data_IF_915305465806
#
_entry.id   IF_915305465806
#
_cell.length_a   1.000
_cell.length_b   1.000
_cell.length_c   1.000
_cell.angle_alpha   90.00
_cell.angle_beta   90.00
_cell.angle_gamma   90.00
#
_symmetry.space_group_name_H-M   'P 1'
#
loop_
_entity.id
_entity.type
_entity.pdbx_description
1 polymer ?
#
# COMPACT_ATOMS: atom_id res chain seq x y z
N UNK A 1 -4.95 26.32 -13.87
CA UNK A 1 -4.84 25.89 -14.72
C UNK A 1 -5.63 24.33 -14.16
N UNK A 2 -5.46 23.83 -12.65
CA UNK A 2 -5.83 22.72 -12.06
C UNK A 2 -6.68 22.57 -10.59
N UNK A 3 -7.83 23.50 -11.04
CA UNK A 3 -8.87 23.56 -10.21
C UNK A 3 -9.64 22.30 -10.50
N UNK A 4 -9.80 22.03 -11.47
CA UNK A 4 -10.47 21.07 -12.33
C UNK A 4 -10.55 19.59 -12.00
N UNK A 5 -9.15 19.43 -11.89
CA UNK A 5 -8.52 17.86 -11.49
C UNK A 5 -8.55 17.88 -10.16
N UNK A 6 -8.75 18.84 -8.70
CA UNK A 6 -8.92 18.63 -7.64
C UNK A 6 -10.38 18.60 -7.40
N UNK A 7 -10.77 18.88 -8.54
CA UNK A 7 -12.53 19.08 -8.35
C UNK A 7 -13.36 17.91 -8.81
N UNK A 8 -12.50 17.16 -9.83
CA UNK A 8 -12.77 16.21 -10.28
C UNK A 8 -12.46 14.96 -9.32
N UNK A 9 -11.34 14.36 -8.45
CA UNK A 9 -10.91 14.25 -7.43
C UNK A 9 -11.97 14.23 -6.33
N UNK A 10 -12.09 14.67 -6.13
CA UNK A 10 -13.58 15.50 -5.16
C UNK A 10 -14.79 14.82 -5.24
N UNK A 11 -15.22 14.69 -6.58
CA UNK A 11 -16.29 14.83 -7.06
C UNK A 11 -16.20 13.10 -7.26
N UNK A 12 -15.24 12.56 -7.78
CA UNK A 12 -15.33 11.07 -7.55
C UNK A 12 -14.32 10.30 -6.33
N UNK A 13 -14.30 10.99 -4.87
CA UNK A 13 -13.43 10.43 -3.79
C UNK A 13 -13.97 8.98 -3.70
N UNK A 14 -14.93 8.64 -3.48
CA UNK A 14 -15.73 7.33 -3.33
C UNK A 14 -15.40 6.57 -4.48
N UNK A 15 -15.41 6.71 -5.56
CA UNK A 15 -14.67 5.63 -6.42
C UNK A 15 -13.07 5.49 -6.16
N UNK A 16 -12.17 6.28 -5.98
CA UNK A 16 -11.09 6.37 -5.70
C UNK A 16 -10.71 5.59 -4.47
N UNK A 17 -11.88 5.61 -3.38
CA UNK A 17 -11.28 4.94 -1.94
C UNK A 17 -12.30 3.62 -2.58
N UNK A 18 -12.79 3.20 -3.28
CA UNK A 18 -13.62 2.17 -4.15
C UNK A 18 -12.28 1.06 -4.38
N UNK A 19 -11.40 1.57 -5.28
CA UNK A 19 -10.15 1.45 -5.90
C UNK A 19 -9.22 0.45 -4.88
N UNK A 20 -9.04 1.30 -3.69
CA UNK A 20 -8.08 1.40 -2.58
C UNK A 20 -8.51 0.43 -1.86
N UNK A 21 -9.84 -0.11 -1.48
CA UNK A 21 -10.44 -1.06 -0.36
C UNK A 21 -10.22 -2.07 -1.85
N UNK A 22 -10.50 -2.54 -2.84
CA UNK A 22 -10.52 -3.64 -3.79
C UNK A 22 -9.11 -3.69 -3.81
N UNK A 23 -7.97 -3.24 -3.96
CA UNK A 23 -6.84 -3.57 -3.77
C UNK A 23 -6.65 -3.93 -2.82
N UNK A 24 -6.67 -3.69 -1.50
CA UNK A 24 -5.99 -4.30 -0.27
C UNK A 24 -7.22 -5.36 0.17
N UNK A 25 -8.45 -5.45 -0.61
CA UNK A 25 -9.19 -7.17 -0.39
C UNK A 25 -7.95 -7.68 -1.24
N UNK A 26 -7.67 -7.52 -2.46
CA UNK A 26 -6.78 -8.51 -3.27
C UNK A 26 -5.31 -8.39 -2.63
N UNK A 27 -4.69 -7.99 -2.20
CA UNK A 27 -3.97 -8.58 -1.67
C UNK A 27 -3.69 -8.56 -0.63
N UNK A 28 -4.87 -8.88 0.60
CA UNK A 28 -4.71 -9.66 1.38
C UNK A 28 -5.23 -10.96 1.10
N UNK A 29 -6.10 -11.05 0.36
CA UNK A 29 -6.11 -12.37 -0.21
C UNK A 29 -5.04 -13.46 -0.84
N UNK A 30 -4.07 -12.75 -1.58
CA UNK A 30 -2.90 -12.95 -1.89
C UNK A 30 -1.54 -13.34 -1.18
N UNK A 31 -1.64 -12.36 0.05
CA UNK A 31 -0.65 -12.64 1.14
C UNK A 31 -1.15 -13.94 1.89
N UNK A 32 -2.52 -14.42 2.30
CA UNK A 32 -3.22 -14.96 2.99
C UNK A 32 -3.12 -16.54 1.99
N UNK A 33 -2.85 -16.84 0.51
CA UNK A 33 -2.95 -18.10 -0.16
C UNK A 33 -1.37 -18.77 0.52
N UNK A 34 -1.93 -19.85 0.34
CA UNK A 34 -0.89 -21.24 0.73
C UNK A 34 0.31 -21.05 -0.07
N UNK A 35 1.54 -21.38 -0.22
CA UNK A 35 2.42 -21.56 -1.23
C UNK A 35 1.85 -22.72 -2.19
N UNK A 36 2.19 -21.83 -3.22
CA UNK A 36 1.95 -22.86 -4.35
C UNK A 36 2.80 -23.80 -4.84
N UNK A 37 4.05 -24.41 -4.31
CA UNK A 37 4.94 -25.29 -4.38
C UNK A 37 5.99 -24.82 -5.33
N UNK A 38 5.62 -23.78 -5.88
CA UNK A 38 6.29 -23.33 -7.33
C UNK A 38 7.89 -22.71 -6.76
N UNK A 39 8.79 -23.25 -7.20
CA UNK A 39 10.07 -22.49 -7.10
C UNK A 39 9.85 -20.88 -7.25
N UNK A 40 10.55 -19.93 -5.90
CA UNK A 40 10.63 -18.72 -6.43
C UNK A 40 12.03 -18.51 -7.94
N UNK A 41 11.59 -17.69 -8.76
CA UNK A 41 12.40 -17.25 -9.47
C UNK A 41 13.57 -17.00 -9.64
N UNK A 42 14.14 -16.47 -8.01
CA UNK A 42 15.32 -16.05 -7.39
C UNK A 42 15.35 -16.19 -5.58
N UNK A 43 16.60 -15.63 -4.98
CA UNK A 43 16.56 -15.73 -3.65
C UNK A 43 15.98 -14.88 -3.29
N UNK A 44 14.82 -14.74 -2.48
CA UNK A 44 14.11 -13.62 -1.71
C UNK A 44 13.59 -13.02 -2.80
N UNK A 45 12.30 -13.42 -3.93
CA UNK A 45 11.87 -12.80 -4.82
C UNK A 45 10.52 -12.48 -4.10
N UNK A 46 10.10 -13.09 -3.00
CA UNK A 46 9.17 -12.51 -2.64
C UNK A 46 8.83 -11.06 -1.70
N UNK A 47 10.05 -10.95 -1.32
CA UNK A 47 10.60 -9.37 -0.47
C UNK A 47 10.27 -8.30 -1.87
N UNK A 48 10.83 -8.67 -3.17
CA UNK A 48 10.50 -7.74 -4.00
C UNK A 48 8.97 -7.53 -4.49
N UNK A 49 8.07 -8.36 -4.49
CA UNK A 49 6.85 -8.63 -4.36
C UNK A 49 6.34 -7.68 -3.46
N UNK A 50 6.77 -8.09 -1.92
CA UNK A 50 6.06 -7.13 -1.22
C UNK A 50 6.30 -5.75 -0.80
N UNK A 51 7.89 -5.22 -1.41
CA UNK A 51 7.86 -3.74 -1.81
C UNK A 51 7.20 -3.41 -2.88
N UNK A 52 6.93 -4.03 -4.11
CA UNK A 52 6.19 -3.60 -4.82
C UNK A 52 4.85 -3.26 -4.80
N UNK A 53 3.73 -4.62 -3.70
CA UNK A 53 2.65 -4.46 -3.81
C UNK A 53 2.41 -3.23 -2.46
N UNK A 54 3.11 -3.25 -1.56
CA UNK A 54 2.82 -1.88 -0.58
C UNK A 54 3.39 -0.75 -1.52
N UNK A 55 4.32 -0.51 -1.95
CA UNK A 55 4.68 0.65 -3.07
C UNK A 55 3.05 1.07 -3.89
N UNK A 56 2.55 0.17 -4.24
CA UNK A 56 1.15 0.82 -4.81
C UNK A 56 -0.22 0.60 -3.89
N UNK A 57 0.09 -0.47 -2.98
CA UNK A 57 -0.63 0.35 -1.35
C UNK A 57 -0.96 1.46 -1.30
N UNK A 58 0.55 2.00 -0.75
CA UNK A 58 0.72 3.35 -0.79
C UNK A 58 0.30 4.88 -1.50
N UNK A 59 0.43 4.35 -3.05
CA UNK A 59 0.24 5.10 -4.30
C UNK A 59 -1.64 5.43 -3.90
N UNK A 60 -2.21 4.18 -3.85
CA UNK A 60 -4.09 4.26 -4.02
C UNK A 60 -4.42 4.83 -2.73
N UNK A 61 -3.90 4.42 -1.32
CA UNK A 61 -4.38 5.02 -0.45
C UNK A 61 -4.09 6.53 -0.20
N UNK A 62 -3.59 7.41 -0.57
CA UNK A 62 -3.34 8.95 -1.35
C UNK A 62 -3.92 9.67 -1.86
N UNK A 63 -4.29 8.61 -2.73
CA UNK A 63 -5.64 9.68 -3.48
C UNK A 63 -7.02 9.76 -3.14
N UNK A 64 -7.26 8.91 -2.52
CA UNK A 64 -8.41 9.21 -1.85
C UNK A 64 -8.85 9.79 -0.70
N UNK A 65 -7.11 9.88 0.15
CA UNK A 65 -7.02 10.55 1.19
C UNK A 65 -6.80 12.35 0.81
N UNK A 66 -5.99 12.10 -0.51
CA UNK A 66 -6.31 13.98 -1.04
C UNK A 66 -7.63 14.46 -1.55
N UNK A 67 -8.14 13.54 -2.27
CA UNK A 67 -9.87 13.94 -2.18
C UNK A 67 -10.22 14.44 -1.15
N UNK A 68 -10.53 13.71 0.04
CA UNK A 68 -11.20 14.06 1.34
C UNK A 68 -10.37 15.29 2.27
N UNK A 69 -9.24 15.11 1.99
CA UNK A 69 -8.53 16.36 2.74
C UNK A 69 -8.24 17.57 1.89
N UNK A 70 -8.20 18.08 0.89
CA UNK A 70 -7.86 19.10 -0.08
C UNK A 70 -6.43 19.17 -0.03
N UNK A 71 -6.00 19.05 1.04
CA UNK A 71 -4.02 18.86 1.07
C UNK A 71 -3.79 17.81 2.31
N UNK A 72 -2.76 17.35 1.32
CA UNK A 72 -1.76 16.32 2.60
C UNK A 72 -0.85 16.86 3.18
N UNK A 73 -1.16 16.45 4.18
CA UNK A 73 -0.07 17.05 5.97
C UNK A 73 0.46 16.15 6.60
N UNK A 74 1.86 16.55 6.79
CA UNK A 74 2.61 15.21 7.06
C UNK A 74 1.68 14.43 8.22
N UNK A 75 0.62 15.25 9.16
CA UNK A 75 0.05 14.28 10.25
C UNK A 75 -0.53 12.73 9.41
N UNK A 76 -1.42 13.25 8.60
CA UNK A 76 -2.49 12.17 7.51
C UNK A 76 -1.65 11.45 6.75
N UNK A 77 -0.43 11.49 6.21
CA UNK A 77 0.70 10.70 5.53
C UNK A 77 0.99 9.97 6.48
N UNK A 78 2.13 10.21 7.90
CA UNK A 78 2.63 9.76 8.88
C UNK A 78 1.51 8.45 9.21
N UNK A 79 0.32 8.88 9.95
CA UNK A 79 -1.03 7.84 10.00
C UNK A 79 -1.30 6.87 9.09
N UNK A 80 -1.19 7.25 7.91
CA UNK A 80 -1.03 6.00 6.62
C UNK A 80 -0.16 4.99 6.89
N UNK A 81 1.02 5.52 6.62
CA UNK A 81 2.43 4.84 6.83
C UNK A 81 2.26 3.85 8.26
N UNK A 82 1.84 4.03 9.51
CA UNK A 82 1.31 3.45 10.41
C UNK A 82 0.55 2.54 10.24
N UNK A 83 -0.82 3.12 9.83
CA UNK A 83 -1.49 2.07 9.51
C UNK A 83 -1.40 1.25 8.56
N UNK A 84 -0.59 1.27 7.64
CA UNK A 84 0.35 0.55 6.81
C UNK A 84 0.96 -0.95 7.29
N UNK A 85 1.88 -0.18 8.11
CA UNK A 85 3.05 -0.97 9.12
C UNK A 85 2.08 -1.71 9.77
N UNK A 86 1.37 -1.56 10.65
CA UNK A 86 0.28 -2.45 11.74
C UNK A 86 -0.28 -3.39 10.43
N UNK A 87 -0.72 -3.19 9.33
CA UNK A 87 -1.83 -3.98 8.47
C UNK A 87 -0.85 -4.92 8.03
N UNK A 88 0.65 -4.88 7.61
CA UNK A 88 1.90 -5.94 7.25
C UNK A 88 1.90 -6.83 8.91
N UNK A 89 2.49 -6.38 9.77
CA UNK A 89 2.71 -6.68 10.98
C UNK A 89 1.13 -8.15 11.23
N UNK A 90 0.58 -7.40 11.04
CA UNK A 90 -1.06 -8.53 11.36
C UNK A 90 -1.23 -9.66 10.39
N UNK A 91 -1.00 -9.22 8.89
CA UNK A 91 -0.91 -10.18 7.97
C UNK A 91 0.48 -11.36 8.70
N UNK A 92 1.33 -11.11 8.52
CA UNK A 92 2.62 -11.49 9.15
C UNK A 92 2.17 -12.43 9.86
N UNK A 93 1.72 -11.86 11.37
CA UNK A 93 1.17 -12.92 12.60
C UNK A 93 0.19 -14.02 12.01
N UNK A 94 -0.78 -13.71 11.28
CA UNK A 94 -1.92 -14.13 10.49
C UNK A 94 -1.37 -15.19 9.68
N UNK A 95 -0.36 -15.42 9.06
CA UNK A 95 0.57 -16.43 8.37
C UNK A 95 1.22 -16.92 8.88
N UNK A 96 1.87 -16.74 10.26
CA UNK A 96 2.37 -17.25 11.06
C UNK A 96 1.95 -18.11 11.87
N UNK A 97 0.50 -17.97 12.04
CA UNK A 97 -0.28 -18.50 12.99
C UNK A 97 -1.28 -19.33 12.03
N UNK A 98 -2.04 -19.32 11.15
CA UNK A 98 -3.30 -19.92 10.55
C UNK A 98 -3.04 -20.34 9.31
N UNK A 99 -2.14 -20.02 8.92
CA UNK A 99 -1.87 -20.24 7.30
C UNK A 99 -0.57 -21.79 7.21
N UNK A 100 -1.24 -22.57 7.36
CA UNK A 100 -0.26 -23.83 6.83
C UNK A 100 0.35 -23.80 5.63
N UNK A 101 1.90 -24.31 6.13
CA UNK A 101 2.96 -23.90 5.45
C UNK A 101 3.44 -22.42 4.80
N UNK A 102 3.16 -21.36 5.63
CA UNK A 102 3.38 -20.45 5.68
C UNK A 102 4.33 -19.95 7.14
N UNK A 103 5.09 -19.40 6.85
CA UNK A 103 6.35 -18.86 8.75
C UNK A 103 5.84 -17.09 8.15
N UNK A 104 5.52 -16.61 9.37
CA UNK A 104 5.62 -14.96 9.54
C UNK A 104 7.21 -14.59 9.50
N UNK A 105 7.69 -13.47 8.54
CA UNK A 105 8.82 -13.22 8.43
C UNK A 105 8.74 -11.83 8.58
N UNK A 106 9.96 -11.49 9.51
CA UNK A 106 10.54 -9.95 10.04
C UNK A 106 10.81 -9.10 9.03
N UNK A 107 11.39 -9.89 7.51
CA UNK A 107 12.16 -8.77 6.50
C UNK A 107 10.86 -8.96 5.46
N UNK A 108 10.05 -9.90 5.74
CA UNK A 108 8.83 -9.23 4.74
C UNK A 108 8.04 -8.04 5.61
N UNK A 109 7.53 -8.35 7.06
CA UNK A 109 7.64 -6.78 7.88
C UNK A 109 8.35 -5.15 7.12
N UNK A 110 9.78 -5.71 6.97
CA UNK A 110 10.89 -4.91 6.56
C UNK A 110 10.42 -3.97 4.84
N UNK A 111 10.53 -5.32 3.92
CA UNK A 111 9.49 -4.91 2.53
C UNK A 111 8.64 -4.15 2.63
N UNK A 112 7.70 -4.58 3.55
CA UNK A 112 6.52 -3.61 3.58
C UNK A 112 6.63 -2.09 4.02
N UNK A 113 7.20 -2.51 4.71
CA UNK A 113 7.69 -1.21 5.10
C UNK A 113 8.43 0.11 4.05
N UNK A 114 9.54 -0.69 3.71
CA UNK A 114 10.26 -0.04 2.67
C UNK A 114 9.28 0.14 1.46
N UNK A 115 8.52 -0.51 0.69
CA UNK A 115 7.45 -0.21 -0.67
C UNK A 115 6.55 0.98 0.07
N UNK A 116 6.06 1.07 1.28
CA UNK A 116 5.10 2.38 1.59
C UNK A 116 6.12 3.69 1.38
N UNK A 117 7.39 3.16 2.13
CA UNK A 117 8.30 4.70 1.89
C UNK A 117 8.35 5.28 0.54
N UNK A 118 9.42 4.04 -0.31
CA UNK A 118 9.03 4.50 -1.70
C UNK A 118 7.63 5.15 -1.82
N UNK A 119 6.85 4.32 -2.40
CA UNK A 119 5.29 4.82 -2.27
C UNK A 119 5.13 6.17 -2.36
N UNK A 120 5.13 6.27 -0.72
CA UNK A 120 4.96 7.98 -0.21
C UNK A 120 5.93 9.09 -1.29
N UNK A 121 7.64 8.68 -1.40
CA UNK A 121 8.16 9.35 -1.70
C UNK A 121 7.87 9.25 -3.45
N UNK A 122 7.57 8.94 -3.66
CA UNK A 122 7.13 8.67 -5.22
C UNK A 122 5.25 9.90 -5.85
N UNK A 123 4.76 9.83 -4.58
CA UNK A 123 3.71 10.19 -4.51
C UNK A 123 4.38 12.15 -4.25
N UNK A 124 5.20 11.87 -3.24
CA UNK A 124 5.67 13.83 -2.83
C UNK A 124 6.44 14.17 -3.80
N UNK A 125 6.78 13.38 -4.90
CA UNK A 125 7.59 13.58 -6.09
C UNK A 125 6.32 13.69 -7.59
N UNK A 126 5.34 12.93 -7.25
CA UNK A 126 4.23 13.51 -8.42
C UNK A 126 3.40 14.43 -8.23
N UNK A 127 3.23 15.30 -6.91
CA UNK A 127 2.97 16.28 -6.11
C UNK A 127 3.57 17.63 -6.35
N UNK A 128 4.98 17.38 -6.55
CA UNK A 128 5.99 18.50 -7.25
C UNK A 128 5.38 19.07 -8.33
N UNK A 129 5.49 17.85 -9.17
CA UNK A 129 4.42 18.45 -11.16
C UNK A 129 3.00 18.15 -10.95
N UNK A 130 2.42 18.24 -9.62
CA UNK A 130 0.86 18.82 -9.49
C UNK A 130 0.91 19.84 -9.02
N UNK A 131 0.37 20.63 -9.85
CA UNK A 131 0.16 22.58 -9.67
C UNK A 131 -0.63 22.51 -8.83
N UNK A 132 0.00 23.28 -7.13
CA UNK A 132 -0.36 23.72 -6.48
C UNK A 132 -1.76 24.55 -5.94
#
# INVERSE_FOLDING_TARGET
>A
MLQPIKRSLAGKKYFYLGIAGCYTIAITILFLLPPSGTEAPFPQADKVIHVILYLILMLVWTVPLLAFRKKLNIRNVSLLLIALLFYGIIIEVIQAKIIDGRQGDVLDVIANLLGSILGLFLFTKLQEYLPK
#
